data_IF_488982862721
#
_entry.id   IF_488982862721
#
_cell.length_a   1.000
_cell.length_b   1.000
_cell.length_c   1.000
_cell.angle_alpha   90.00
_cell.angle_beta   90.00
_cell.angle_gamma   90.00
#
_symmetry.space_group_name_H-M   'P 1'
#
loop_
_entity.id
_entity.type
_entity.pdbx_description
1 polymer ?
#
# COMPACT_ATOMS: atom_id res chain seq x y z
N UNK A 1 6.22 -55.61 27.57
CA UNK A 1 5.14 -55.25 27.69
C UNK A 1 3.89 -54.26 28.58
N UNK A 2 3.82 -53.16 28.95
CA UNK A 2 3.26 -52.91 30.02
C UNK A 2 1.86 -52.93 30.13
N UNK A 3 0.94 -53.02 28.96
CA UNK A 3 -0.49 -53.30 28.84
C UNK A 3 -1.37 -52.07 28.78
N UNK A 4 -0.59 -50.73 29.10
CA UNK A 4 -0.77 -49.77 28.31
C UNK A 4 -1.79 -49.45 27.05
N UNK A 5 -3.16 -48.97 26.93
CA UNK A 5 -4.16 -49.13 26.11
C UNK A 5 -4.69 -47.40 26.39
N UNK A 6 -3.92 -46.25 25.16
CA UNK A 6 -4.37 -45.28 25.35
C UNK A 6 -4.61 -44.89 23.60
N UNK A 7 -5.26 -43.58 22.98
CA UNK A 7 -5.64 -42.91 21.88
C UNK A 7 -4.23 -42.56 21.26
N UNK A 8 -3.16 -42.25 22.04
CA UNK A 8 -1.84 -41.51 21.53
C UNK A 8 -1.06 -42.34 22.68
N UNK A 9 0.19 -43.39 22.15
CA UNK A 9 1.39 -43.75 22.95
C UNK A 9 2.81 -42.70 22.97
N UNK A 10 2.58 -41.85 22.09
CA UNK A 10 3.74 -41.07 22.53
C UNK A 10 4.61 -40.21 23.57
N UNK A 11 3.17 -39.86 24.59
CA UNK A 11 3.65 -39.10 25.77
C UNK A 11 3.79 -40.74 26.97
N UNK A 12 2.96 -41.27 26.61
CA UNK A 12 3.18 -42.54 27.88
C UNK A 12 4.47 -43.09 27.44
N UNK A 13 4.94 -43.23 26.58
CA UNK A 13 6.34 -44.02 25.90
C UNK A 13 7.85 -42.80 26.39
N UNK A 14 7.49 -41.50 26.33
CA UNK A 14 8.64 -40.91 27.21
C UNK A 14 8.63 -41.12 28.33
N UNK A 15 7.44 -40.62 29.13
CA UNK A 15 7.01 -40.64 30.71
C UNK A 15 7.78 -42.04 31.31
N UNK A 16 6.73 -42.96 30.88
CA UNK A 16 6.94 -44.77 31.81
C UNK A 16 8.39 -45.25 31.09
N UNK A 17 8.37 -44.85 29.92
CA UNK A 17 9.48 -45.86 29.30
C UNK A 17 10.85 -45.25 29.25
N UNK A 18 10.96 -43.88 28.39
CA UNK A 18 12.01 -42.78 28.73
C UNK A 18 12.79 -43.02 27.27
N UNK A 19 11.32 -43.81 26.40
CA UNK A 19 11.59 -43.79 25.20
C UNK A 19 10.95 -42.58 23.95
N UNK A 20 11.63 -42.81 22.87
CA UNK A 20 11.19 -41.73 21.73
C UNK A 20 10.16 -42.79 21.26
N UNK A 21 9.18 -42.18 20.37
CA UNK A 21 7.87 -42.72 19.30
C UNK A 21 9.25 -43.34 18.10
N UNK A 22 9.91 -42.58 17.99
CA UNK A 22 10.83 -43.40 16.84
C UNK A 22 11.72 -44.02 17.15
N UNK A 23 12.32 -44.51 18.20
CA UNK A 23 13.51 -45.73 19.14
C UNK A 23 12.01 -46.75 19.35
N UNK A 24 10.79 -46.56 19.44
CA UNK A 24 9.66 -47.45 19.63
C UNK A 24 9.40 -48.05 18.17
N UNK A 25 9.32 -47.38 17.12
CA UNK A 25 8.85 -47.48 15.95
C UNK A 25 10.21 -48.45 15.26
N UNK A 26 11.36 -48.14 15.29
CA UNK A 26 12.83 -48.81 15.03
C UNK A 26 12.50 -50.44 15.81
N UNK A 27 11.88 -50.71 16.97
CA UNK A 27 12.11 -51.23 17.54
C UNK A 27 10.68 -52.64 17.24
N UNK A 28 9.88 -51.69 16.86
CA UNK A 28 8.48 -52.31 16.56
C UNK A 28 7.89 -51.55 15.29
N UNK A 29 8.29 -52.37 14.14
CA UNK A 29 7.88 -51.61 13.04
C UNK A 29 6.60 -51.29 12.15
N UNK A 30 5.83 -52.61 13.02
CA UNK A 30 4.50 -52.80 12.35
C UNK A 30 3.63 -52.23 13.66
N UNK A 31 3.98 -51.55 14.79
CA UNK A 31 3.34 -51.56 16.10
C UNK A 31 2.09 -50.52 15.98
N UNK A 32 1.02 -50.27 16.30
CA UNK A 32 -0.35 -49.08 16.14
C UNK A 32 0.16 -48.22 16.96
N UNK A 33 0.69 -47.19 17.03
CA UNK A 33 1.08 -45.86 18.01
C UNK A 33 -0.26 -45.07 18.31
N UNK A 34 -1.04 -44.97 17.40
CA UNK A 34 -2.58 -44.40 17.53
C UNK A 34 -3.82 -45.50 17.37
N UNK A 35 -4.21 -45.12 18.38
CA UNK A 35 -6.01 -45.93 17.97
C UNK A 35 -6.45 -45.71 17.16
N UNK A 36 -7.00 -46.93 16.19
CA UNK A 36 -7.85 -47.11 15.22
C UNK A 36 -9.09 -46.01 14.93
N UNK A 37 -9.74 -45.89 16.20
CA UNK A 37 -10.78 -45.38 15.93
C UNK A 37 -10.30 -43.44 16.18
N UNK A 38 -9.45 -43.29 16.24
CA UNK A 38 -8.59 -41.77 15.76
C UNK A 38 -8.42 -41.70 14.52
N UNK A 39 -7.30 -42.71 14.05
CA UNK A 39 -6.94 -42.26 12.73
C UNK A 39 -9.08 -42.89 11.75
N UNK A 40 -9.42 -43.70 12.00
CA UNK A 40 -10.81 -43.40 11.13
C UNK A 40 -11.78 -42.15 11.68
N UNK A 41 -11.77 -41.33 13.01
CA UNK A 41 -12.08 -40.28 12.70
C UNK A 41 -11.84 -38.81 12.06
N UNK A 42 -10.40 -39.36 11.99
CA UNK A 42 -9.44 -38.17 11.11
C UNK A 42 -9.24 -38.48 10.06
N UNK A 43 -9.67 -39.35 9.31
CA UNK A 43 -10.33 -40.08 8.14
C UNK A 43 -11.66 -39.48 7.92
N UNK A 44 -12.57 -39.12 8.81
CA UNK A 44 -13.45 -38.93 8.78
C UNK A 44 -14.48 -37.76 8.45
N UNK A 45 -12.94 -37.28 9.38
CA UNK A 45 -13.16 -35.26 9.16
C UNK A 45 -12.05 -34.81 7.62
N UNK A 46 -10.73 -36.16 7.39
CA UNK A 46 -10.44 -35.62 6.87
C UNK A 46 -11.77 -35.59 4.74
N UNK A 47 -12.31 -36.75 4.83
CA UNK A 47 -13.40 -36.83 4.21
C UNK A 47 -14.48 -35.60 3.77
N UNK A 48 -15.07 -35.03 5.68
CA UNK A 48 -15.68 -33.69 5.45
C UNK A 48 -14.97 -32.73 5.02
N UNK A 49 -13.76 -32.70 5.48
CA UNK A 49 -12.64 -31.43 4.78
C UNK A 49 -12.12 -31.64 3.41
N UNK A 50 -12.15 -32.47 2.57
CA UNK A 50 -12.22 -32.27 1.26
C UNK A 50 -13.17 -31.11 0.82
N UNK A 51 -12.74 -29.73 1.43
CA UNK A 51 -12.59 -28.57 0.93
C UNK A 51 -12.22 -28.49 -0.50
N UNK A 52 -13.21 -28.95 -1.24
CA UNK A 52 -13.20 -28.60 -2.81
C UNK A 52 -12.47 -27.65 -3.01
N UNK A 53 -11.25 -27.40 -3.20
CA UNK A 53 -10.60 -26.27 -3.26
C UNK A 53 -10.94 -25.97 -5.06
N UNK A 54 -11.81 -24.84 -5.28
CA UNK A 54 -12.24 -25.26 -6.69
C UNK A 54 -10.44 -24.95 -7.30
N UNK A 55 -10.50 -26.23 -8.64
CA UNK A 55 -9.02 -25.68 -9.02
C UNK A 55 -8.46 -24.74 -9.31
N UNK A 56 -7.65 -24.11 -8.42
CA UNK A 56 -6.83 -22.62 -8.38
C UNK A 56 -6.89 -22.63 -10.01
N UNK A 57 -7.71 -21.82 -10.45
CA UNK A 57 -7.19 -21.22 -11.87
C UNK A 57 -5.96 -21.37 -12.53
N UNK A 58 -5.31 -21.94 -13.35
CA UNK A 58 -4.08 -22.74 -13.45
C UNK A 58 -3.61 -21.38 -13.82
N UNK A 59 -4.53 -20.32 -14.25
CA UNK A 59 -4.18 -18.88 -15.22
C UNK A 59 -5.33 -17.95 -14.70
N UNK A 60 -4.86 -16.74 -13.69
CA UNK A 60 -5.82 -15.65 -13.24
C UNK A 60 -5.54 -14.79 -14.57
N UNK A 61 -6.15 -13.95 -14.92
CA UNK A 61 -6.09 -12.64 -15.24
C UNK A 61 -7.01 -11.91 -15.37
N UNK A 62 -6.37 -10.02 -14.96
CA UNK A 62 -7.19 -9.24 -14.80
C UNK A 62 -6.66 -7.88 -15.74
N UNK A 63 -7.50 -6.74 -16.14
CA UNK A 63 -7.36 -6.15 -17.41
C UNK A 63 -6.67 -4.94 -15.99
N UNK A 64 -5.74 -4.51 -16.79
CA UNK A 64 -4.84 -3.30 -16.32
C UNK A 64 -4.19 -2.17 -17.69
N UNK A 65 -5.08 -1.37 -17.15
CA UNK A 65 -4.75 0.10 -18.24
C UNK A 65 -4.73 -0.37 -19.46
N UNK A 66 -6.09 -1.59 -19.46
CA UNK A 66 -6.34 -2.01 -21.40
C UNK A 66 -5.64 -3.25 -21.83
N UNK A 67 -4.68 -3.54 -20.79
CA UNK A 67 -3.99 -4.56 -21.01
C UNK A 67 -4.89 -5.99 -19.99
N UNK A 68 -4.51 -7.30 -20.98
CA UNK A 68 -4.76 -8.36 -20.42
C UNK A 68 -3.34 -8.64 -20.12
N UNK A 69 -3.57 -9.01 -18.40
CA UNK A 69 -2.29 -9.86 -17.15
C UNK A 69 -2.14 -10.85 -16.66
N UNK A 70 -1.44 -11.42 -16.62
CA UNK A 70 -1.58 -12.36 -15.65
C UNK A 70 -1.41 -12.50 -14.37
N UNK A 71 -1.90 -13.06 -13.59
CA UNK A 71 -2.05 -12.69 -12.18
C UNK A 71 -1.61 -14.17 -11.11
N UNK A 72 -0.39 -13.71 -10.45
CA UNK A 72 0.25 -14.90 -9.73
C UNK A 72 -1.13 -15.48 -8.81
N UNK A 73 -1.72 -16.55 -9.16
CA UNK A 73 -2.82 -17.50 -8.50
C UNK A 73 -2.51 -17.74 -7.16
N UNK A 74 -0.74 -18.33 -6.74
CA UNK A 74 -0.05 -19.03 -5.88
C UNK A 74 0.08 -18.10 -4.86
N UNK A 75 0.33 -16.96 -5.07
CA UNK A 75 0.93 -15.84 -4.14
C UNK A 75 -0.61 -15.33 -3.29
N UNK A 76 0.50 -15.62 -1.76
CA UNK A 76 -0.61 -15.32 -0.84
C UNK A 76 -0.85 -13.57 -0.91
N UNK A 77 -2.28 -13.18 -0.60
CA UNK A 77 -2.71 -11.82 -0.83
C UNK A 77 -1.93 -11.08 0.47
N UNK A 78 -1.92 -11.69 1.69
CA UNK A 78 -1.08 -11.08 2.51
C UNK A 78 0.80 -10.71 2.39
N UNK A 79 1.25 -11.22 1.10
CA UNK A 79 2.87 -11.26 0.66
C UNK A 79 2.50 -9.91 0.09
N UNK A 80 1.31 -9.24 -0.82
CA UNK A 80 1.27 -8.11 -1.66
C UNK A 80 1.19 -6.88 -0.63
N UNK A 81 0.83 -5.87 -1.25
CA UNK A 81 0.89 -4.92 -0.45
C UNK A 81 -0.81 -4.67 -0.53
N UNK A 82 -1.29 -4.12 0.48
CA UNK A 82 -3.15 -4.24 0.56
C UNK A 82 -3.36 -2.73 -0.67
N UNK A 83 -4.32 -3.55 -1.41
CA UNK A 83 -5.38 -2.82 -2.40
C UNK A 83 -5.93 -1.22 -1.56
N UNK A 84 -4.90 -0.22 -2.18
CA UNK A 84 -6.08 1.23 -1.51
C UNK A 84 -7.60 1.17 -1.57
N UNK A 85 -8.09 1.77 -0.51
CA UNK A 85 -9.61 1.91 -0.80
C UNK A 85 -9.88 2.75 -1.87
N UNK A 86 -11.03 2.32 -2.49
CA UNK A 86 -11.83 3.28 -4.31
C UNK A 86 -10.40 3.16 -4.81
N UNK A 87 -9.70 2.37 -4.90
CA UNK A 87 -8.23 3.45 -5.53
C UNK A 87 -8.72 2.95 -7.26
N UNK A 88 -8.81 3.72 -8.10
CA UNK A 88 -8.82 3.95 -9.72
C UNK A 88 -7.50 4.31 -10.17
N UNK A 89 -7.47 3.84 -11.39
CA UNK A 89 -6.44 4.44 -11.97
C UNK A 89 -6.65 6.18 -12.53
N UNK A 90 -5.91 6.89 -12.98
CA UNK A 90 -6.54 8.08 -13.73
C UNK A 90 -6.86 7.81 -15.50
N UNK A 91 -7.52 8.25 -15.34
CA UNK A 91 -7.83 8.17 -17.10
C UNK A 91 -7.72 9.19 -18.11
N UNK A 92 -7.70 9.97 -17.60
CA UNK A 92 -7.29 11.88 -18.29
C UNK A 92 -5.94 12.18 -18.02
N UNK A 93 -5.91 13.35 -19.01
CA UNK A 93 -4.48 13.77 -19.10
C UNK A 93 -3.35 12.91 -19.34
N UNK A 94 -2.46 13.81 -19.14
CA UNK A 94 -0.59 13.31 -19.38
C UNK A 94 0.03 12.09 -18.07
N UNK A 95 -0.96 11.79 -17.36
CA UNK A 95 -0.42 11.01 -16.04
C UNK A 95 -0.85 9.69 -16.70
N UNK A 96 -2.46 9.80 -17.25
CA UNK A 96 -3.16 8.50 -17.57
C UNK A 96 -2.14 7.69 -18.68
N UNK A 97 -1.47 8.65 -19.51
CA UNK A 97 -0.47 8.08 -20.43
C UNK A 97 1.03 7.61 -19.76
N UNK A 98 1.64 8.23 -18.97
CA UNK A 98 2.31 7.92 -17.89
C UNK A 98 2.26 6.97 -17.12
N UNK A 99 1.44 6.94 -16.82
CA UNK A 99 1.02 5.32 -15.93
C UNK A 99 0.73 4.17 -16.86
N UNK A 100 0.46 4.11 -18.02
CA UNK A 100 0.17 2.70 -18.83
C UNK A 100 1.95 2.52 -19.36
N UNK A 101 2.78 3.33 -19.67
CA UNK A 101 4.60 3.19 -19.75
C UNK A 101 4.66 2.64 -18.49
N UNK A 102 4.23 2.91 -17.00
CA UNK A 102 4.73 2.36 -16.07
C UNK A 102 4.58 1.33 -15.49
N UNK A 103 3.30 1.20 -15.95
CA UNK A 103 2.63 -0.47 -15.97
C UNK A 103 3.64 -1.22 -16.87
N UNK A 104 3.54 -1.03 -17.90
CA UNK A 104 4.97 -1.99 -18.88
C UNK A 104 6.22 -1.91 -18.38
N UNK A 105 6.42 -0.69 -17.69
CA UNK A 105 7.68 -1.22 -17.16
C UNK A 105 7.82 -1.91 -15.75
N UNK A 106 6.82 -1.93 -15.18
CA UNK A 106 6.53 -2.74 -13.81
C UNK A 106 6.28 -4.09 -14.26
N UNK A 107 5.37 -4.44 -15.11
CA UNK A 107 5.16 -5.66 -15.63
C UNK A 107 6.96 -6.19 -16.27
N UNK A 108 7.81 -5.95 -16.83
CA UNK A 108 9.24 -6.04 -16.99
C UNK A 108 10.09 -6.30 -15.87
N UNK A 109 9.36 -5.89 -14.60
CA UNK A 109 10.49 -5.69 -13.54
C UNK A 109 11.59 -4.53 -13.59
N UNK A 110 11.57 -3.46 -13.95
CA UNK A 110 12.14 -2.46 -14.16
C UNK A 110 11.97 -1.55 -13.41
N UNK A 111 13.22 -1.17 -12.65
CA UNK A 111 13.54 0.10 -11.48
C UNK A 111 12.45 1.66 -11.84
N UNK A 112 11.89 1.33 -10.89
CA UNK A 112 10.89 3.04 -11.38
C UNK A 112 11.54 4.20 -10.05
N UNK A 113 11.72 5.21 -10.70
CA UNK A 113 11.49 6.59 -9.43
C UNK A 113 10.37 7.13 -10.13
N UNK A 114 9.20 7.55 -8.97
CA UNK A 114 7.97 8.22 -9.08
C UNK A 114 8.01 9.48 -8.30
N UNK A 115 7.86 10.18 -8.62
CA UNK A 115 7.85 11.57 -8.16
C UNK A 115 7.08 12.23 -8.21
N UNK A 116 6.67 13.39 -7.35
CA UNK A 116 5.58 13.74 -7.45
C UNK A 116 4.91 14.83 -6.21
N UNK A 117 4.24 15.50 -6.21
CA UNK A 117 3.33 16.46 -4.98
C UNK A 117 3.17 15.42 -4.18
N UNK A 118 2.98 15.42 -2.42
CA UNK A 118 2.04 15.13 -1.83
C UNK A 118 1.26 14.67 -1.83
N UNK A 119 0.35 13.77 -2.16
CA UNK A 119 -0.64 12.98 -1.67
C UNK A 119 -0.94 13.00 -3.25
N UNK A 120 -0.18 12.86 -4.07
CA UNK A 120 -1.14 12.56 -5.56
C UNK A 120 -0.78 10.97 -5.82
N UNK A 121 -0.79 9.95 -4.87
CA UNK A 121 -1.30 8.65 -5.49
C UNK A 121 0.12 7.77 -5.74
N UNK A 122 1.99 8.28 -5.45
CA UNK A 122 2.33 7.51 -5.67
C UNK A 122 2.78 5.75 -4.89
N UNK A 123 2.23 5.86 -3.70
CA UNK A 123 2.39 4.64 -3.03
C UNK A 123 1.33 4.06 -3.30
N UNK A 124 0.10 4.38 -3.45
CA UNK A 124 -0.67 3.86 -3.73
C UNK A 124 -1.02 3.01 -5.48
N UNK A 125 -0.20 3.94 -6.16
CA UNK A 125 -0.03 3.41 -7.49
C UNK A 125 0.68 2.05 -6.88
N UNK A 126 1.79 1.51 -6.55
CA UNK A 126 2.60 0.42 -6.36
C UNK A 126 1.65 -0.34 -5.32
N UNK A 127 1.42 -0.09 -4.30
CA UNK A 127 0.02 -0.89 -3.79
C UNK A 127 -0.97 -1.55 -4.44
N UNK A 128 -1.57 -1.09 -5.55
CA UNK A 128 -2.87 -1.40 -6.46
C UNK A 128 -2.29 -2.35 -7.32
N UNK A 129 -0.53 -1.75 -7.77
CA UNK A 129 0.02 -2.67 -9.01
C UNK A 129 0.53 -4.37 -8.08
N UNK A 130 0.74 -4.12 -6.92
CA UNK A 130 1.74 -5.18 -6.29
C UNK A 130 -0.31 -6.33 -5.95
N UNK A 131 -1.32 -5.79 -5.68
CA UNK A 131 -2.46 -6.33 -4.68
C UNK A 131 -3.11 -6.87 -6.40
N UNK A 132 -3.24 -5.97 -7.75
CA UNK A 132 -3.81 -6.26 -8.42
C UNK A 132 -2.78 -8.00 -9.72
N UNK A 133 -2.06 -7.44 -9.49
CA UNK A 133 -1.14 -8.51 -10.31
C UNK A 133 -0.30 -9.68 -9.46
N UNK A 134 -0.78 -10.18 -7.98
CA UNK A 134 -0.57 -10.41 -7.15
C UNK A 134 1.25 -10.82 -6.81
N UNK A 135 1.66 -9.80 -6.77
CA UNK A 135 3.37 -10.04 -6.91
C UNK A 135 3.80 -9.45 -5.33
N UNK A 136 4.24 -10.09 -4.95
CA UNK A 136 4.88 -10.46 -3.20
C UNK A 136 5.71 -8.90 -3.15
N UNK A 137 5.32 -8.43 -2.46
CA UNK A 137 6.49 -6.97 -2.11
C UNK A 137 6.31 -6.79 -0.77
N UNK A 138 7.48 -5.79 -0.59
CA UNK A 138 7.55 -5.12 0.84
C UNK A 138 7.86 -3.25 0.24
N UNK A 139 7.56 -3.05 2.15
CA UNK A 139 7.74 -1.68 2.11
C UNK A 139 8.75 -1.36 2.96
N UNK A 140 9.08 -0.25 2.72
CA UNK A 140 10.65 0.16 3.68
C UNK A 140 10.32 2.17 3.48
N UNK A 141 10.42 3.21 4.10
CA UNK A 141 10.33 4.35 4.93
C UNK A 141 11.55 4.89 5.40
N UNK A 142 12.03 6.16 4.01
CA UNK A 142 13.15 6.42 4.37
C UNK A 142 12.89 8.06 5.67
N UNK A 143 13.14 8.11 6.75
CA UNK A 143 13.79 9.31 7.27
C UNK A 143 14.89 9.67 7.59
N UNK A 144 15.36 10.87 7.98
CA UNK A 144 16.99 11.10 8.24
C UNK A 144 17.76 10.29 9.47
N UNK A 145 16.59 9.83 10.21
CA UNK A 145 17.09 8.94 11.23
C UNK A 145 16.85 7.40 11.31
N UNK A 146 16.67 7.60 9.45
CA UNK A 146 16.71 5.68 9.48
C UNK A 146 17.98 5.18 9.23
N UNK A 147 18.31 3.74 10.12
CA UNK A 147 19.11 2.88 9.76
C UNK A 147 18.80 2.01 8.91
N UNK A 148 19.30 2.09 7.60
CA UNK A 148 18.95 1.63 6.15
C UNK A 148 20.02 0.34 6.35
N UNK A 149 20.86 0.53 6.56
CA UNK A 149 22.25 -0.78 7.24
C UNK A 149 21.47 -2.24 8.00
N UNK A 150 20.31 -1.81 8.84
CA UNK A 150 19.76 -2.63 9.42
C UNK A 150 18.23 -3.14 8.77
N UNK A 151 18.19 -2.57 7.68
CA UNK A 151 16.68 -3.26 7.02
C UNK A 151 17.32 -4.80 6.09
N UNK A 152 18.55 -4.80 5.93
CA UNK A 152 19.84 -5.60 5.49
C UNK A 152 19.86 -6.84 6.92
N UNK A 153 20.25 -6.43 7.13
CA UNK A 153 21.22 -7.31 8.86
C UNK A 153 21.33 -6.40 9.96
N UNK A 154 21.67 -7.01 11.14
CA UNK A 154 21.70 -6.49 12.76
C UNK A 154 22.66 -7.32 13.53
N UNK A 155 23.67 -6.82 13.99
CA UNK A 155 24.08 -7.94 15.03
C UNK A 155 23.38 -7.51 16.48
N UNK A 156 23.14 -9.39 16.63
CA UNK A 156 22.87 -9.71 18.12
C UNK A 156 24.04 -10.43 18.68
N UNK A 157 24.15 -9.74 20.00
CA UNK A 157 25.16 -10.59 20.85
C UNK A 157 24.34 -11.63 21.96
N UNK A 158 24.92 -12.68 21.75
CA UNK A 158 24.52 -13.77 22.77
C UNK A 158 25.35 -14.41 23.73
N UNK A 159 25.09 -15.03 24.17
CA UNK A 159 26.43 -16.27 25.09
C UNK A 159 27.38 -16.71 24.21
N UNK A 160 27.19 -16.87 23.18
CA UNK A 160 28.33 -17.57 22.27
C UNK A 160 28.96 -16.50 20.98
N UNK A 161 28.45 -15.62 21.67
CA UNK A 161 29.33 -14.54 20.48
C UNK A 161 28.12 -13.51 19.66
N UNK A 162 28.96 -12.75 18.72
CA UNK A 162 28.32 -12.26 18.09
C UNK A 162 27.73 -12.65 16.67
N UNK A 163 26.33 -12.50 16.35
CA UNK A 163 25.66 -13.18 15.20
C UNK A 163 25.35 -12.02 14.38
N UNK A 164 25.34 -12.46 13.30
CA UNK A 164 24.33 -11.42 12.45
C UNK A 164 23.73 -12.30 11.68
N UNK A 165 22.22 -11.32 12.36
CA UNK A 165 20.75 -11.91 11.65
C UNK A 165 20.06 -10.62 10.33
N UNK A 166 20.28 -11.96 9.64
CA UNK A 166 19.17 -11.29 8.30
C UNK A 166 17.78 -10.58 8.44
N UNK A 167 17.91 -9.62 8.06
CA UNK A 167 16.39 -8.66 7.80
C UNK A 167 15.41 -9.62 6.72
N UNK A 168 14.52 -8.73 6.63
CA UNK A 168 13.57 -9.14 5.97
C UNK A 168 14.22 -8.60 4.17
N UNK A 169 14.17 -7.86 3.88
CA UNK A 169 14.73 -6.92 2.86
C UNK A 169 16.16 -7.73 2.28
N UNK A 170 16.95 -8.38 3.12
CA UNK A 170 18.35 -9.42 2.63
C UNK A 170 17.33 -10.51 2.00
N UNK A 171 16.22 -10.97 2.85
CA UNK A 171 15.77 -12.08 2.81
C UNK A 171 15.44 -12.18 1.18
N UNK A 172 14.31 -11.10 1.03
CA UNK A 172 13.70 -10.70 -0.12
C UNK A 172 14.46 -10.67 -0.94
N UNK A 173 15.46 -9.60 -1.05
CA UNK A 173 16.58 -9.92 -2.30
C UNK A 173 17.01 -11.13 -2.73
N UNK A 174 17.15 -11.86 -1.78
CA UNK A 174 18.38 -13.27 -2.08
C UNK A 174 17.70 -14.76 -2.10
N UNK A 175 16.39 -14.64 -1.57
CA UNK A 175 15.67 -15.86 -1.69
C UNK A 175 14.53 -15.95 -2.43
N UNK A 176 13.88 -14.52 -2.08
CA UNK A 176 12.46 -14.09 -2.88
C UNK A 176 11.39 -15.02 -2.09
N UNK A 177 10.16 -14.54 -2.83
CA UNK A 177 9.02 -15.14 -1.99
C UNK A 177 8.57 -16.98 -2.81
N UNK A 178 8.35 -17.93 -1.78
CA UNK A 178 8.04 -19.21 -2.14
C UNK A 178 6.96 -19.34 -2.53
N UNK A 179 6.51 -19.76 -3.17
CA UNK A 179 4.44 -19.66 -3.51
C UNK A 179 4.51 -21.32 -2.83
N UNK A 180 3.34 -21.14 -1.99
CA UNK A 180 2.85 -22.15 -1.02
C UNK A 180 2.60 -23.82 -1.56
N UNK A 181 2.42 -23.48 -3.07
CA UNK A 181 1.61 -24.59 -3.75
C UNK A 181 2.58 -25.01 -4.73
N UNK A 182 3.14 -24.29 -5.43
CA UNK A 182 3.72 -24.48 -6.76
C UNK A 182 5.69 -24.40 -6.13
N UNK A 183 5.53 -24.11 -5.14
CA UNK A 183 7.27 -23.94 -4.98
C UNK A 183 7.88 -22.92 -5.85
N UNK A 184 7.43 -22.76 -6.57
CA UNK A 184 7.97 -21.49 -7.47
C UNK A 184 8.68 -20.07 -6.77
N UNK A 185 9.66 -19.55 -6.90
CA UNK A 185 10.18 -18.77 -6.27
C UNK A 185 10.09 -17.33 -7.07
N UNK A 186 9.58 -16.21 -6.72
CA UNK A 186 9.08 -15.08 -7.11
C UNK A 186 9.95 -13.78 -6.53
N UNK A 187 10.31 -12.93 -7.53
CA UNK A 187 10.62 -12.02 -7.10
C UNK A 187 10.08 -10.61 -6.10
N UNK A 188 10.35 -10.35 -5.52
CA UNK A 188 9.55 -9.15 -4.54
C UNK A 188 9.67 -7.75 -5.23
N UNK A 189 8.87 -6.97 -5.49
CA UNK A 189 8.81 -5.76 -5.37
C UNK A 189 9.26 -5.08 -3.95
N UNK A 190 10.28 -3.91 -3.93
CA UNK A 190 10.69 -3.31 -3.01
C UNK A 190 10.54 -1.80 -3.34
N UNK A 191 9.40 -1.35 -2.26
CA UNK A 191 9.10 -0.16 -2.21
C UNK A 191 9.94 0.80 -1.17
N UNK A 192 10.56 1.65 -1.64
CA UNK A 192 11.30 2.99 -0.75
C UNK A 192 10.71 3.85 -1.19
N UNK A 193 9.92 4.24 -0.03
CA UNK A 193 8.85 5.80 0.18
C UNK A 193 9.63 6.88 0.96
N UNK A 194 9.50 7.79 0.57
CA UNK A 194 10.02 9.40 0.95
C UNK A 194 11.40 9.08 0.70
N UNK A 195 12.34 8.81 -0.45
CA UNK A 195 13.09 8.23 -1.16
C UNK A 195 14.07 9.82 -1.04
N UNK A 196 13.82 11.28 -1.48
CA UNK A 196 14.26 12.14 -1.28
C UNK A 196 14.41 12.62 0.04
N UNK A 197 14.43 11.98 1.37
CA UNK A 197 14.65 12.24 2.63
C UNK A 197 15.75 11.43 3.27
N UNK A 198 16.30 11.04 2.35
CA UNK A 198 17.70 10.25 2.73
C UNK A 198 18.78 11.26 2.49
N UNK A 199 19.65 10.67 3.90
CA UNK A 199 20.62 11.72 3.79
C UNK A 199 21.61 10.95 2.65
N UNK A 200 22.94 11.87 2.42
CA UNK A 200 23.82 11.17 1.96
C UNK A 200 24.05 9.90 2.01
N UNK A 201 24.58 9.76 3.19
CA UNK A 201 24.67 8.20 3.75
C UNK A 201 24.28 6.90 3.33
N UNK A 202 22.66 7.56 3.50
CA UNK A 202 21.61 6.82 3.28
C UNK A 202 21.64 6.32 2.11
N UNK A 203 21.40 7.36 1.02
CA UNK A 203 21.18 7.07 -0.35
C UNK A 203 22.55 6.55 -1.15
N UNK A 204 23.70 6.77 -1.04
CA UNK A 204 24.58 5.50 -0.93
C UNK A 204 24.82 4.59 -0.48
N UNK A 205 24.28 4.32 0.65
CA UNK A 205 23.55 2.62 1.12
C UNK A 205 22.90 2.00 -0.02
N UNK A 206 21.69 2.89 -0.15
CA UNK A 206 20.66 2.19 -0.93
C UNK A 206 21.34 2.03 -2.53
N UNK A 207 22.01 3.24 -2.98
CA UNK A 207 22.52 2.80 -4.25
C UNK A 207 23.06 1.45 -4.35
N UNK A 208 23.99 0.40 -3.26
CA UNK A 208 24.29 -0.46 -3.69
C UNK A 208 22.94 -1.41 -3.76
N UNK A 209 21.99 -1.03 -3.12
CA UNK A 209 20.83 -2.06 -2.96
C UNK A 209 19.86 -2.31 -4.78
N UNK A 210 20.04 -0.85 -5.04
CA UNK A 210 19.46 -0.18 -6.24
C UNK A 210 20.43 -0.78 -7.67
N UNK A 211 21.89 -0.95 -7.61
CA UNK A 211 22.72 -1.09 -7.80
C UNK A 211 22.42 -2.59 -8.45
N UNK A 212 21.30 -3.50 -7.65
CA UNK A 212 21.26 -4.82 -7.84
C UNK A 212 20.84 -5.67 -9.16
N UNK A 213 20.90 -4.38 -9.99
CA UNK A 213 20.79 -5.02 -12.00
C UNK A 213 22.37 -5.40 -11.90
N UNK A 214 23.59 -5.74 -11.35
CA UNK A 214 24.54 -6.72 -11.55
C UNK A 214 23.89 -7.91 -10.44
N UNK A 215 22.78 -8.46 -10.38
CA UNK A 215 22.15 -9.09 -9.80
C UNK A 215 23.39 -9.76 -8.38
N UNK A 216 23.68 -8.99 -7.55
CA UNK A 216 24.61 -9.52 -6.24
C UNK A 216 24.26 -7.95 -5.24
N UNK A 217 24.48 -8.43 -4.18
CA UNK A 217 24.16 -7.89 -3.05
C UNK A 217 25.56 -7.96 -2.02
N UNK A 218 25.68 -6.89 -1.13
CA UNK A 218 26.82 -7.35 -0.28
C UNK A 218 26.33 -7.58 1.37
N UNK A 219 26.29 -8.82 1.68
CA UNK A 219 25.44 -9.17 2.65
C UNK A 219 26.49 -9.11 4.17
N UNK A 220 26.36 -10.11 5.35
CA UNK A 220 27.16 -9.70 6.51
C UNK A 220 28.54 -10.28 6.51
N UNK A 221 29.63 -9.78 6.75
CA UNK A 221 30.77 -10.15 6.62
C UNK A 221 31.70 -10.31 5.61
N UNK A 222 30.99 -9.23 4.84
CA UNK A 222 31.32 -8.91 3.42
C UNK A 222 31.15 -10.22 2.32
N UNK A 223 30.40 -11.16 2.35
CA UNK A 223 29.97 -12.12 1.78
C UNK A 223 29.14 -11.34 0.66
N UNK A 224 29.33 -11.46 -0.83
CA UNK A 224 28.14 -11.53 -2.21
C UNK A 224 27.13 -12.51 -2.25
N UNK A 225 25.84 -12.24 -1.82
CA UNK A 225 24.91 -13.90 -2.64
C UNK A 225 24.32 -12.48 -3.48
N UNK A 226 23.59 -13.49 -4.24
CA UNK A 226 23.12 -13.40 -5.69
C UNK A 226 22.05 -12.76 -5.63
N UNK A 227 21.15 -11.80 -6.34
CA UNK A 227 20.10 -10.77 -5.66
C UNK A 227 18.96 -11.99 -7.06
N UNK A 228 17.18 -12.23 -6.64
CA UNK A 228 16.42 -13.26 -6.79
C UNK A 228 16.23 -12.36 -8.58
N UNK A 229 16.45 -13.14 -9.60
CA UNK A 229 16.43 -12.42 -11.14
C UNK A 229 14.40 -11.80 -11.18
N UNK A 230 14.63 -10.61 -11.68
CA UNK A 230 13.49 -9.77 -11.80
C UNK A 230 12.66 -9.22 -10.47
N UNK A 231 13.79 -8.78 -9.49
CA UNK A 231 13.75 -7.92 -8.04
C UNK A 231 13.19 -6.58 -8.59
N UNK A 232 12.16 -6.54 -8.40
CA UNK A 232 12.33 -4.53 -8.91
C UNK A 232 12.40 -3.71 -7.45
N UNK A 233 13.00 -2.58 -7.72
CA UNK A 233 13.23 -1.87 -6.79
C UNK A 233 12.24 -0.65 -7.53
N UNK A 234 11.38 -0.05 -6.19
CA UNK A 234 10.62 1.15 -6.66
C UNK A 234 10.75 2.22 -6.02
N UNK A 235 11.10 3.57 -6.20
CA UNK A 235 11.02 4.64 -5.01
C UNK A 235 9.79 5.67 -5.38
N UNK A 236 9.33 6.45 -4.10
CA UNK A 236 8.81 7.12 -4.32
C UNK A 236 9.75 8.14 -3.67
N UNK A 237 9.10 9.49 -4.66
CA UNK A 237 9.77 11.00 -3.58
C UNK A 237 8.73 12.07 -3.92
N UNK A 238 8.98 13.08 -2.92
CA UNK A 238 8.42 14.32 -3.44
C UNK A 238 8.93 15.06 -4.39
N UNK A 239 10.20 15.28 -4.87
CA UNK A 239 10.74 15.67 -5.38
C UNK A 239 11.58 15.04 -6.83
N UNK A 240 12.23 15.74 -7.82
CA UNK A 240 12.77 14.89 -8.88
C UNK A 240 14.23 14.45 -9.19
N UNK A 241 14.52 14.35 -7.47
CA UNK A 241 16.24 14.05 -7.73
C UNK A 241 16.69 16.06 -7.10
N UNK A 242 15.97 16.48 -7.47
CA UNK A 242 17.14 18.09 -7.33
C UNK A 242 17.01 18.80 -6.23
N UNK A 243 16.28 18.07 -5.08
CA UNK A 243 16.10 18.98 -3.73
C UNK A 243 14.98 19.79 -3.74
N UNK A 244 14.63 20.34 -2.78
CA UNK A 244 13.81 20.90 -2.71
C UNK A 244 13.98 23.22 -3.22
N UNK A 245 13.90 23.32 -4.88
CA UNK A 245 14.15 23.79 -5.50
C UNK A 245 13.05 25.18 -5.31
N UNK A 246 11.91 24.87 -4.85
CA UNK A 246 10.51 26.07 -4.33
C UNK A 246 10.73 26.43 -2.94
N UNK A 247 11.23 25.34 -1.75
CA UNK A 247 11.42 25.73 -0.59
C UNK A 247 9.89 25.08 0.01
N UNK A 248 9.34 24.26 -0.84
CA UNK A 248 8.01 23.79 -0.16
C UNK A 248 8.62 22.29 0.40
N UNK A 249 9.46 21.81 0.04
CA UNK A 249 9.87 20.27 0.80
C UNK A 249 11.06 20.87 1.73
N UNK A 250 11.04 21.15 2.58
CA UNK A 250 12.77 21.68 3.42
C UNK A 250 13.49 20.16 4.16
N UNK A 251 12.62 19.38 3.74
CA UNK A 251 13.05 17.56 4.31
C UNK A 251 13.68 16.72 2.72
N UNK A 252 13.69 17.40 1.58
CA UNK A 252 13.89 16.72 0.52
C UNK A 252 15.56 17.35 0.22
N UNK A 253 16.58 16.12 0.16
CA UNK A 253 17.42 16.79 -0.43
C UNK A 253 18.08 16.22 -1.71
N UNK A 254 19.06 16.77 -2.55
CA UNK A 254 19.80 16.19 -3.40
C UNK A 254 20.37 14.72 -3.69
N UNK A 255 19.56 14.52 -4.82
CA UNK A 255 19.68 12.79 -5.01
C UNK A 255 20.87 13.16 -5.74
N UNK A 256 22.11 12.42 -6.26
CA UNK A 256 23.26 11.91 -7.12
C UNK A 256 22.70 11.75 -8.23
N UNK A 257 23.30 12.36 -9.48
CA UNK A 257 22.95 11.56 -10.83
C UNK A 257 23.01 10.09 -11.37
N UNK A 258 24.07 9.77 -10.21
CA UNK A 258 24.55 8.31 -10.28
C UNK A 258 23.73 7.67 -10.10
N UNK A 259 23.00 7.58 -9.13
CA UNK A 259 21.95 6.99 -8.19
C UNK A 259 20.47 6.88 -8.96
N UNK A 260 20.11 8.10 -9.68
CA UNK A 260 19.49 9.02 -11.06
C UNK A 260 19.45 8.13 -12.32
N UNK A 261 20.38 7.50 -12.46
CA UNK A 261 20.87 6.88 -13.61
C UNK A 261 20.12 5.28 -13.73
N UNK A 262 20.31 4.74 -12.35
CA UNK A 262 19.78 3.49 -12.32
C UNK A 262 18.59 2.76 -12.01
N UNK A 263 17.41 3.95 -12.55
CA UNK A 263 16.18 3.99 -12.76
C UNK A 263 15.61 4.25 -13.92
N UNK A 264 15.63 2.79 -14.72
CA UNK A 264 14.78 3.02 -15.97
C UNK A 264 13.86 4.02 -16.59
N UNK A 265 13.31 4.14 -15.80
CA UNK A 265 12.02 4.74 -15.89
C UNK A 265 11.48 5.82 -14.78
N UNK A 266 11.73 7.41 -14.90
CA UNK A 266 11.37 8.14 -14.40
C UNK A 266 9.94 8.72 -14.64
N UNK A 267 9.27 9.35 -13.43
CA UNK A 267 7.65 9.44 -13.56
C UNK A 267 7.29 10.21 -12.55
N UNK A 268 6.16 11.21 -13.18
CA UNK A 268 6.14 12.48 -12.70
C UNK A 268 4.68 12.10 -12.21
N UNK A 269 4.51 12.17 -11.16
CA UNK A 269 2.79 12.35 -10.53
C UNK A 269 2.40 13.09 -10.56
N UNK A 270 1.46 13.95 -10.76
CA UNK A 270 0.31 15.06 -10.81
C UNK A 270 -0.87 14.57 -9.93
N UNK A 271 -1.13 15.45 -9.33
CA UNK A 271 -2.70 15.57 -8.82
C UNK A 271 -4.14 15.32 -9.64
N UNK A 272 -4.61 14.13 -9.03
CA UNK A 272 -5.75 13.30 -10.07
C UNK A 272 -6.09 14.81 -10.79
N UNK A 273 -7.20 14.94 -12.45
CA UNK A 273 -8.31 15.70 -12.47
C UNK A 273 -9.33 15.56 -11.68
N UNK A 274 -10.05 16.30 -11.22
CA UNK A 274 -11.75 16.40 -10.76
C UNK A 274 -12.32 15.59 -11.40
N UNK A 275 -12.59 15.21 -13.02
CA UNK A 275 -12.92 13.94 -12.94
C UNK A 275 -12.60 12.36 -13.09
N UNK A 276 -11.46 12.37 -12.68
CA UNK A 276 -10.47 10.99 -12.59
C UNK A 276 -10.74 10.71 -10.25
N UNK A 277 -11.02 12.17 -10.03
CA UNK A 277 -11.31 11.84 -8.41
C UNK A 277 -12.42 12.02 -7.55
N UNK A 278 -13.59 12.40 -8.40
CA UNK A 278 -15.15 12.76 -8.14
C UNK A 278 -15.37 11.60 -7.68
N UNK A 279 -15.57 10.30 -8.52
CA UNK A 279 -15.95 8.89 -8.27
C UNK A 279 -15.45 8.36 -7.33
N UNK A 280 -14.04 8.66 -6.75
CA UNK A 280 -13.29 8.53 -5.46
C UNK A 280 -14.21 8.45 -4.14
N UNK A 281 -14.37 10.32 -4.06
CA UNK A 281 -14.95 10.82 -3.08
C UNK A 281 -16.42 10.63 -2.87
N UNK A 282 -16.78 9.98 -4.25
CA UNK A 282 -18.52 9.50 -4.20
C UNK A 282 -18.60 8.65 -3.48
N UNK A 283 -17.66 7.51 -4.01
CA UNK A 283 -17.91 6.75 -3.13
C UNK A 283 -17.74 6.82 -1.43
N UNK A 284 -16.61 7.43 -0.91
CA UNK A 284 -15.74 7.82 0.10
C UNK A 284 -16.99 8.61 0.66
N UNK A 285 -17.78 9.36 0.43
CA UNK A 285 -18.70 10.37 0.71
C UNK A 285 -20.16 10.37 0.72
N UNK A 286 -20.86 8.94 0.63
CA UNK A 286 -21.82 9.11 -0.12
C UNK A 286 -22.78 9.65 0.72
N UNK A 287 -23.07 10.11 1.69
CA UNK A 287 -24.16 10.85 2.15
C UNK A 287 -23.86 12.14 2.04
N UNK A 288 -23.11 12.71 1.79
CA UNK A 288 -22.64 14.55 1.61
C UNK A 288 -23.15 14.09 -0.12
N UNK A 289 -22.84 13.26 -0.87
CA UNK A 289 -23.02 13.17 -2.40
C UNK A 289 -24.69 13.19 -2.64
N UNK A 290 -25.68 12.06 -1.80
CA UNK A 290 -26.89 12.25 -1.80
C UNK A 290 -27.86 13.51 -1.22
N UNK A 291 -27.17 14.34 -0.22
CA UNK A 291 -28.26 15.20 0.73
C UNK A 291 -27.75 16.67 -0.05
N UNK A 292 -26.71 16.51 -0.60
CA UNK A 292 -25.54 18.04 -0.69
C UNK A 292 -24.95 17.72 -1.95
N UNK A 293 -25.59 17.31 -3.52
CA UNK A 293 -24.57 17.28 -4.22
C UNK A 293 -24.46 18.55 -5.01
N UNK A 294 -25.06 19.90 -4.62
CA UNK A 294 -24.82 21.09 -4.86
C UNK A 294 -23.05 21.60 -4.04
N UNK A 295 -23.26 21.55 -3.25
CA UNK A 295 -22.36 21.90 -2.52
C UNK A 295 -21.19 20.47 -2.56
N UNK A 296 -21.29 19.44 -2.87
CA UNK A 296 -20.19 18.47 -3.42
C UNK A 296 -19.56 19.11 -4.36
N UNK A 297 -20.67 19.23 -5.61
CA UNK A 297 -20.06 19.97 -7.00
C UNK A 297 -19.65 21.44 -6.79
N UNK A 298 -19.53 22.17 -5.76
CA UNK A 298 -18.71 23.10 -5.58
C UNK A 298 -17.48 23.54 -4.91
N UNK A 299 -16.94 21.87 -4.17
CA UNK A 299 -15.65 22.05 -3.73
C UNK A 299 -14.93 21.45 -4.85
N UNK A 300 -15.57 20.47 -6.04
CA UNK A 300 -14.60 20.13 -6.83
C UNK A 300 -14.58 21.59 -7.77
N UNK A 301 -15.10 22.09 -7.92
CA UNK A 301 -15.06 23.30 -8.60
C UNK A 301 -13.47 23.96 -8.33
N UNK A 302 -13.84 24.36 -6.86
CA UNK A 302 -12.66 24.60 -5.65
C UNK A 302 -11.50 24.21 -6.17
N UNK A 303 -11.78 22.80 -5.93
CA UNK A 303 -10.32 21.90 -6.33
C UNK A 303 -9.65 21.77 -7.18
N UNK A 304 -10.46 22.11 -8.91
CA UNK A 304 -9.71 22.37 -9.68
C UNK A 304 -9.34 23.90 -9.94
N UNK A 305 -9.66 24.67 -9.16
CA UNK A 305 -9.41 26.15 -9.21
C UNK A 305 -8.26 26.36 -8.37
N UNK A 306 -8.21 25.80 -7.06
CA UNK A 306 -6.99 26.04 -6.64
C UNK A 306 -5.56 25.45 -6.91
N UNK A 307 -5.86 23.72 -7.61
CA UNK A 307 -4.87 23.50 -8.07
C UNK A 307 -4.02 23.94 -9.32
N UNK A 308 -4.95 24.53 -10.17
CA UNK A 308 -4.29 25.53 -11.09
C UNK A 308 -3.44 26.64 -10.94
N UNK A 309 -4.43 27.47 -9.58
CA UNK A 309 -3.16 28.41 -8.84
C UNK A 309 -2.04 28.03 -8.30
N UNK A 310 -2.32 27.01 -7.89
CA UNK A 310 -1.41 26.16 -7.25
C UNK A 310 0.00 25.87 -8.13
N UNK A 311 -0.45 25.46 -9.66
CA UNK A 311 0.40 25.08 -10.35
C UNK A 311 0.78 26.26 -11.35
N UNK A 312 0.02 27.29 -11.42
CA UNK A 312 1.01 28.80 -11.46
C UNK A 312 1.80 29.38 -10.84
N UNK A 313 1.80 28.57 -9.69
CA UNK A 313 2.62 29.66 -8.83
C UNK A 313 1.82 30.95 -8.04
N UNK A 314 0.77 31.20 -8.15
CA UNK A 314 -0.10 31.99 -7.84
C UNK A 314 -0.56 31.69 -6.50
N UNK A 315 -0.67 30.84 -6.19
CA UNK A 315 -0.94 30.24 -4.57
C UNK A 315 0.15 29.13 -3.90
N UNK A 316 0.75 29.63 -2.88
CA UNK A 316 2.09 29.12 -2.32
C UNK A 316 1.24 27.89 -1.25
N UNK A 317 0.63 27.08 -1.98
CA UNK A 317 0.16 26.34 -0.74
C UNK A 317 -0.14 24.99 -1.76
N UNK A 318 -0.15 23.48 -0.77
CA UNK A 318 -0.56 22.31 -1.15
C UNK A 318 -1.88 21.91 -1.10
N UNK A 319 -2.29 21.24 -2.34
CA UNK A 319 -3.85 21.21 -2.10
C UNK A 319 -4.10 19.36 -3.04
N UNK A 320 -3.65 18.82 -1.81
CA UNK A 320 -3.86 17.33 -1.74
C UNK A 320 -4.91 16.27 -1.64
N UNK A 321 -5.38 15.37 -2.53
CA UNK A 321 -6.04 14.27 -2.51
C UNK A 321 -7.05 13.96 -1.00
N UNK A 322 -5.66 14.21 -0.15
CA UNK A 322 -5.80 14.25 1.09
C UNK A 322 -7.28 15.67 1.94
N UNK A 323 -6.69 16.08 1.31
CA UNK A 323 -7.16 18.03 1.85
C UNK A 323 -8.60 17.99 1.11
N UNK A 324 -8.97 17.47 0.30
CA UNK A 324 -10.32 17.61 -0.65
C UNK A 324 -11.17 16.33 0.31
N UNK A 325 -10.27 15.20 0.50
CA UNK A 325 -11.05 13.70 1.54
C UNK A 325 -11.14 14.80 3.24
N UNK A 326 -10.24 15.50 3.54
CA UNK A 326 -10.50 16.31 4.92
C UNK A 326 -11.91 17.35 4.64
N UNK A 327 -11.75 18.11 3.73
CA UNK A 327 -12.59 19.18 3.30
C UNK A 327 -14.21 18.41 3.40
N UNK A 328 -14.53 17.05 2.64
CA UNK A 328 -15.08 16.24 2.43
C UNK A 328 -16.05 15.78 3.87
N UNK A 329 -15.26 15.20 3.92
CA UNK A 329 -15.60 14.26 5.38
C UNK A 329 -15.82 15.12 6.50
N UNK A 330 -15.19 16.71 6.59
CA UNK A 330 -15.48 17.45 7.53
C UNK A 330 -16.96 17.89 7.51
N UNK A 331 -17.34 17.91 5.87
CA UNK A 331 -19.00 18.57 5.75
C UNK A 331 -19.80 17.34 5.84
N UNK A 332 -19.69 15.93 5.04
CA UNK A 332 -20.54 14.76 6.04
C UNK A 332 -20.54 14.93 7.57
N UNK A 333 -19.89 15.12 8.24
CA UNK A 333 -19.73 14.62 9.91
C UNK A 333 -20.41 16.13 10.09
N UNK A 334 -20.76 17.41 9.60
CA UNK A 334 -21.62 18.44 10.26
C UNK A 334 -22.91 18.07 9.49
N UNK A 335 -23.01 17.25 8.11
CA UNK A 335 -24.70 17.28 7.44
C UNK A 335 -24.83 15.78 8.94
N UNK A 336 -24.49 15.22 9.00
CA UNK A 336 -24.58 13.56 10.08
C UNK A 336 -25.06 14.12 11.39
N UNK A 337 -24.34 14.96 11.69
CA UNK A 337 -24.44 15.40 13.30
C UNK A 337 -25.44 16.29 13.66
N UNK A 338 -25.57 17.44 12.53
CA UNK A 338 -26.80 18.60 12.70
C UNK A 338 -28.23 17.91 12.12
N UNK A 339 -28.03 17.16 10.99
CA UNK A 339 -29.43 16.60 10.26
C UNK A 339 -29.52 17.61 9.81
N UNK A 340 -29.11 18.96 9.70
CA UNK A 340 -29.69 20.06 8.55
C UNK A 340 -28.32 20.14 7.52
N UNK A 341 -28.67 20.72 6.54
CA UNK A 341 -27.57 20.88 5.78
C UNK A 341 -27.22 22.72 5.70
N UNK A 342 -26.34 23.47 7.01
CA UNK A 342 -25.95 24.45 6.38
C UNK A 342 -25.66 25.48 5.22
N UNK A 343 -26.24 26.38 5.48
CA UNK A 343 -25.84 27.19 4.42
C UNK A 343 -24.44 27.81 4.08
N UNK A 344 -23.43 27.94 4.94
CA UNK A 344 -21.88 28.11 5.01
C UNK A 344 -21.79 26.68 4.83
N UNK A 345 -21.96 25.67 4.68
CA UNK A 345 -21.45 24.31 4.62
C UNK A 345 -20.01 24.11 3.99
N UNK A 346 -20.21 24.30 2.67
CA UNK A 346 -18.78 24.68 2.11
C UNK A 346 -17.86 25.56 2.58
N UNK A 347 -17.78 26.60 3.33
CA UNK A 347 -16.97 27.48 3.49
C UNK A 347 -16.26 26.62 4.95
N UNK A 348 -17.52 26.21 6.00
CA UNK A 348 -16.82 25.69 6.99
C UNK A 348 -16.27 24.23 6.89
N UNK A 349 -16.37 23.30 5.78
CA UNK A 349 -15.65 22.11 5.38
C UNK A 349 -13.89 22.74 5.28
N UNK A 350 -13.78 23.68 4.40
CA UNK A 350 -12.92 24.19 3.51
C UNK A 350 -11.98 24.77 5.07
N UNK A 351 -12.22 25.28 6.05
CA UNK A 351 -11.67 25.78 7.06
C UNK A 351 -10.42 24.27 7.85
N UNK A 352 -10.81 23.27 7.42
CA UNK A 352 -9.65 21.97 7.66
C UNK A 352 -8.68 22.09 6.91
N UNK A 353 -8.70 22.84 6.18
CA UNK A 353 -7.19 23.01 5.20
C UNK A 353 -6.77 24.88 5.33
N UNK A 354 -7.80 25.71 5.32
CA UNK A 354 -7.73 27.13 5.80
C UNK A 354 -6.92 27.19 6.71
N UNK A 355 -7.23 26.74 7.72
CA UNK A 355 -6.73 27.30 8.96
C UNK A 355 -4.84 26.29 9.27
N UNK A 356 -5.13 25.62 8.39
CA UNK A 356 -2.99 25.09 8.60
C UNK A 356 -2.55 25.72 7.17
N UNK A 357 -2.58 27.01 6.58
CA UNK A 357 -2.19 27.85 6.04
C UNK A 357 -0.84 28.54 6.51
N UNK A 358 0.39 28.79 5.77
CA UNK A 358 1.15 29.31 6.36
C UNK A 358 1.41 31.12 6.78
N UNK A 359 0.69 31.31 5.99
CA UNK A 359 0.03 32.91 6.29
C UNK A 359 -0.97 33.62 5.68
N UNK A 360 -1.54 34.94 6.80
CA UNK A 360 -2.67 34.95 6.24
C UNK A 360 -2.61 35.56 4.61
N UNK A 361 -2.09 35.90 3.89
CA UNK A 361 -2.50 36.59 2.26
C UNK A 361 -2.51 35.58 1.61
N UNK A 362 -1.96 33.95 2.13
CA UNK A 362 -2.40 32.70 1.55
C UNK A 362 -3.55 32.32 1.58
N UNK A 363 -3.45 32.43 3.11
CA UNK A 363 -5.22 31.70 3.71
C UNK A 363 -6.43 32.91 2.66
N UNK A 364 -5.92 34.27 2.35
CA UNK A 364 -7.36 34.67 2.20
C UNK A 364 -7.36 34.54 0.47
N UNK A 365 -6.16 34.40 -0.18
CA UNK A 365 -6.25 34.18 -1.51
C UNK A 365 -7.00 33.39 -1.57
N UNK A 366 -6.53 32.31 -1.10
CA UNK A 366 -6.73 30.58 -1.10
C UNK A 366 -8.50 30.93 -1.29
N UNK A 367 -9.16 31.29 0.22
CA UNK A 367 -10.38 31.75 0.22
C UNK A 367 -11.11 32.55 -0.46
N UNK A 368 -10.71 33.03 -1.52
CA UNK A 368 -11.55 33.97 -2.28
C UNK A 368 -11.64 33.23 -3.49
N UNK A 369 -10.53 32.16 -4.03
CA UNK A 369 -10.80 31.17 -4.89
C UNK A 369 -11.87 30.22 -4.53
N UNK A 370 -12.32 29.70 -3.06
CA UNK A 370 -13.17 29.05 -3.02
C UNK A 370 -14.41 29.76 -3.15
N UNK A 371 -14.74 31.14 -3.03
CA UNK A 371 -15.93 31.92 -2.44
C UNK A 371 -16.18 32.25 -4.32
N UNK A 372 -15.75 32.29 -4.88
CA UNK A 372 -16.13 32.33 -6.36
C UNK A 372 -16.60 31.32 -6.85
N UNK A 373 -17.07 30.17 -5.93
CA UNK A 373 -17.47 29.27 -6.62
C UNK A 373 -18.77 28.46 -5.33
N UNK A 374 -18.94 29.15 -3.97
CA UNK A 374 -19.42 29.17 -3.20
C UNK A 374 -20.64 30.18 -3.00
N UNK A 375 -21.97 29.78 -4.04
CA UNK A 375 -22.80 30.76 -3.97
C UNK A 375 -23.54 30.85 -2.70
N UNK A 376 -23.23 32.52 -2.41
CA UNK A 376 -23.84 32.96 -1.31
C UNK A 376 -25.51 32.62 -1.16
N UNK A 377 -26.00 31.41 0.12
CA UNK A 377 -27.15 31.48 -0.21
C UNK A 377 -28.23 31.42 -0.71
N UNK A 378 -28.60 30.32 -2.00
CA UNK A 378 -29.78 30.12 -2.24
C UNK A 378 -29.49 28.29 -2.20
N UNK A 379 -29.60 28.01 -1.18
CA UNK A 379 -30.13 26.12 -1.76
C UNK A 379 -31.41 26.25 -1.70
N UNK A 380 -31.89 26.16 -2.65
CA UNK A 380 -33.18 25.87 -3.23
C UNK A 380 -34.12 24.34 -2.03
N UNK A 381 -34.33 25.01 -0.96
CA UNK A 381 -35.62 23.45 -0.67
C UNK A 381 -36.76 23.79 -1.91
N UNK A 382 -35.93 22.90 -2.53
CA UNK A 382 -37.41 21.79 -3.62
C UNK A 382 -37.09 20.33 -3.30
N UNK A 383 -37.86 19.96 -2.22
CA UNK A 383 -38.69 18.47 -2.20
C UNK A 383 -39.17 18.39 -1.28
N UNK A 384 -39.58 19.00 -0.63
CA UNK A 384 -40.60 18.41 -0.11
C UNK A 384 -42.20 18.37 -1.08
N UNK A 385 -42.20 16.93 -1.48
CA UNK A 385 -43.70 16.43 -1.89
C UNK A 385 -43.10 14.89 -1.83
N UNK A 386 -44.04 14.43 -0.77
CA UNK A 386 -44.86 13.13 -0.47
C UNK A 386 -44.13 12.43 -0.31
N UNK A 387 -43.92 11.24 0.88
CA UNK A 387 -43.63 9.55 1.07
C UNK A 387 -43.08 9.32 2.17
N UNK A 388 -43.87 9.39 3.53
CA UNK A 388 -43.67 8.67 3.93
C UNK A 388 -42.91 6.97 3.97
N UNK A 389 -41.46 6.62 4.57
CA UNK A 389 -40.92 5.75 4.69
C UNK A 389 -40.34 5.81 6.22
N UNK A 390 -40.64 5.52 7.03
CA UNK A 390 -39.62 5.61 8.58
C UNK A 390 -39.32 3.96 8.17
N UNK A 391 -37.64 4.25 8.12
CA UNK A 391 -37.30 2.49 8.43
C UNK A 391 -36.31 2.91 9.93
N UNK A 392 -36.20 2.15 10.31
CA UNK A 392 -35.53 2.24 11.44
C UNK A 392 -34.15 2.88 11.52
N UNK A 393 -33.44 3.42 12.19
CA UNK A 393 -31.70 3.79 12.17
C UNK A 393 -31.36 2.89 13.17
N UNK A 394 -30.39 1.80 12.14
CA UNK A 394 -29.59 0.87 13.27
C UNK A 394 -28.94 1.46 14.14
N UNK A 395 -28.52 0.96 15.28
CA UNK A 395 -27.75 0.97 16.20
C UNK A 395 -26.50 0.43 16.41
N UNK A 396 -25.47 1.14 15.85
CA UNK A 396 -24.28 0.40 16.21
C UNK A 396 -23.09 2.09 15.55
N UNK A 397 -22.51 1.77 17.50
CA UNK A 397 -21.10 2.41 17.23
C UNK A 397 -20.40 1.47 17.68
#
# INVERSE_FOLDING_TARGET
MCGFQDYFLGDHLAEAHDMSLDAYLESFPKAATVAQEVLDSLAERSKGIQRSHPPVPTELYTELLGFKVRVNADVDPLACLPMPHEYRFPSHGDLAVDLQEAAVSFLRGRHLYIHGMPGSGKDAFVHAMSALLRRPAIIKTVTPTTDVEAWLYVRSFDQEGTRWETQELFRALTEGYTCPNSKRVLPYIILISDFDRATKSQAEFLRLIIDSISGRVQGPGGKVFSVVPGTQIIVTANTSGGGDVRGRMVSANVIDGSIMDRFERKIQFHWMEWDDEEPICKAKFPILFERCPDSFRQVGKSTTSLRSSIAKDELYAEFSHRAVCSWLGHMEDIVVLTKEVPKDLVKRGARTWLDGMPDEETRLAAQKLIDAYVKSGVIGTERDSSGDRKGPLAEGF
#
